data_IF_526749961915
#
_entry.id   IF_526749961915
#
_cell.length_a   1.000
_cell.length_b   1.000
_cell.length_c   1.000
_cell.angle_alpha   90.00
_cell.angle_beta   90.00
_cell.angle_gamma   90.00
#
_symmetry.space_group_name_H-M   'P 1'
#
loop_
_entity.id
_entity.type
_entity.pdbx_description
1 polymer ?
#
# COMPACT_ATOMS: atom_id res chain seq x y z
N UNK A 1 37.54 -12.87 19.19
CA UNK A 1 36.48 -12.20 20.00
C UNK A 1 35.98 -11.49 19.01
N UNK A 2 34.78 -12.10 18.85
CA UNK A 2 33.63 -11.84 17.41
C UNK A 2 32.51 -10.63 18.06
N UNK A 3 32.75 -9.20 17.77
CA UNK A 3 31.77 -8.94 18.09
C UNK A 3 30.62 -8.56 17.34
N UNK A 4 29.29 -9.20 18.16
CA UNK A 4 28.11 -9.36 17.24
C UNK A 4 27.46 -7.75 16.91
N UNK A 5 26.55 -7.36 16.50
CA UNK A 5 25.30 -6.88 16.22
C UNK A 5 25.20 -5.18 16.58
N UNK A 6 25.00 -4.58 15.57
CA UNK A 6 23.98 -3.54 15.30
C UNK A 6 23.20 -3.88 14.25
N UNK A 7 22.17 -4.13 14.02
CA UNK A 7 21.07 -4.81 12.94
C UNK A 7 20.63 -2.99 13.19
N UNK A 8 20.85 -1.91 12.70
CA UNK A 8 20.50 -0.81 12.14
C UNK A 8 19.13 -0.89 11.30
N UNK A 9 18.01 -1.13 12.46
CA UNK A 9 17.01 -0.88 11.80
C UNK A 9 16.34 0.90 11.46
N UNK A 10 16.87 0.89 9.94
CA UNK A 10 16.34 2.01 8.78
C UNK A 10 15.39 2.11 9.53
N UNK A 11 14.41 3.22 10.34
CA UNK A 11 13.04 3.73 10.73
C UNK A 11 13.48 5.08 9.65
N UNK A 12 13.38 4.78 8.07
CA UNK A 12 13.45 5.80 7.60
C UNK A 12 12.38 6.48 7.32
N UNK A 13 11.82 7.97 7.91
CA UNK A 13 10.63 8.35 7.52
C UNK A 13 9.34 7.74 6.90
N UNK A 14 8.84 6.76 8.00
CA UNK A 14 7.40 6.22 7.83
C UNK A 14 6.62 7.44 7.73
N UNK A 15 5.98 8.36 6.54
CA UNK A 15 4.55 8.74 7.21
C UNK A 15 3.32 8.07 7.25
N UNK A 16 2.67 8.23 8.33
CA UNK A 16 2.14 7.13 9.23
C UNK A 16 1.12 7.01 7.96
N UNK A 17 0.85 5.45 7.34
CA UNK A 17 -0.27 5.19 6.56
C UNK A 17 -1.19 4.47 7.39
N UNK A 18 -2.49 3.96 6.89
CA UNK A 18 -3.08 3.27 7.17
C UNK A 18 -3.20 2.38 6.29
N UNK A 19 -3.53 1.17 6.74
CA UNK A 19 -3.15 0.05 5.62
C UNK A 19 -5.12 -0.31 5.55
N UNK A 20 -5.21 -0.40 3.89
CA UNK A 20 -6.74 -0.53 3.72
C UNK A 20 -6.73 -2.08 2.95
N UNK A 21 -5.92 -2.79 2.68
CA UNK A 21 -6.14 -3.66 1.07
C UNK A 21 -4.73 -4.16 0.93
N UNK A 22 -5.06 -5.03 -0.15
CA UNK A 22 -3.85 -5.55 -1.01
C UNK A 22 -4.15 -5.47 -2.43
N UNK A 23 -3.09 -6.26 -3.28
CA UNK A 23 -2.88 -5.86 -4.37
C UNK A 23 -2.40 -7.77 -4.77
N UNK A 24 -3.39 -8.39 -5.67
CA UNK A 24 -2.68 -9.72 -5.84
C UNK A 24 -2.30 -9.86 -7.26
N UNK A 25 -1.35 -10.83 -7.96
CA UNK A 25 -1.40 -10.86 -8.89
C UNK A 25 -3.06 -11.75 -9.98
N UNK A 26 -3.15 -11.64 -10.76
CA UNK A 26 -4.86 -12.49 -11.18
C UNK A 26 -4.10 -13.82 -11.78
N UNK A 27 -4.61 -14.73 -11.81
CA UNK A 27 -4.32 -15.86 -12.11
C UNK A 27 -3.99 -16.24 -12.91
N UNK A 28 -5.09 -15.33 -14.59
CA UNK A 28 -5.15 -15.21 -16.07
C UNK A 28 -3.81 -14.67 -16.04
N UNK A 29 -2.55 -13.88 -15.06
CA UNK A 29 -1.40 -13.17 -15.38
C UNK A 29 -1.52 -11.78 -16.24
N UNK A 30 -2.64 -11.69 -16.60
CA UNK A 30 -2.89 -10.23 -17.49
C UNK A 30 -3.41 -9.16 -16.74
N UNK A 31 -3.69 -9.45 -15.45
CA UNK A 31 -4.12 -8.02 -14.39
C UNK A 31 -3.45 -8.11 -13.36
N UNK A 32 -4.08 -7.51 -12.25
CA UNK A 32 -3.88 -7.22 -10.85
C UNK A 32 -5.49 -7.05 -10.03
N UNK A 33 -5.38 -7.70 -9.28
CA UNK A 33 -6.72 -7.99 -8.24
C UNK A 33 -6.69 -7.01 -7.52
N UNK A 34 -7.13 -5.67 -7.13
CA UNK A 34 -6.98 -4.93 -6.15
C UNK A 34 -8.26 -4.95 -5.14
N UNK A 35 -8.03 -5.18 -4.06
CA UNK A 35 -9.09 -5.96 -3.08
C UNK A 35 -8.93 -4.91 -1.88
N UNK A 36 -10.00 -4.45 -1.29
CA UNK A 36 -10.22 -2.85 -0.60
C UNK A 36 -10.86 -3.76 0.92
N UNK A 37 -10.40 -4.03 2.10
CA UNK A 37 -11.44 -3.83 3.54
C UNK A 37 -12.20 -2.88 3.46
N UNK A 38 -13.88 -3.46 3.33
CA UNK A 38 -14.49 -2.40 2.98
C UNK A 38 -14.76 -1.38 4.50
N UNK A 39 -13.95 -2.38 5.74
CA UNK A 39 -14.39 -1.24 7.12
C UNK A 39 -13.22 -0.37 7.28
N UNK A 40 -12.23 -0.44 6.43
CA UNK A 40 -10.56 0.40 6.72
C UNK A 40 -11.22 1.42 5.33
N UNK A 41 -11.76 0.98 4.17
CA UNK A 41 -12.51 2.01 3.31
C UNK A 41 -13.46 2.82 4.01
N UNK A 42 -14.35 2.90 5.31
CA UNK A 42 -15.34 3.85 5.43
C UNK A 42 -14.38 4.85 6.21
N UNK A 43 -13.00 4.10 6.62
CA UNK A 43 -12.05 5.01 7.90
C UNK A 43 -11.10 5.61 7.10
N UNK A 44 -11.56 5.86 5.94
CA UNK A 44 -10.17 6.53 4.75
C UNK A 44 -10.66 8.17 5.23
N UNK A 45 -9.96 8.84 5.06
CA UNK A 45 -9.52 10.47 4.88
C UNK A 45 -10.24 10.58 2.93
N UNK A 46 -11.40 11.58 3.30
CA UNK A 46 -12.11 12.17 1.89
C UNK A 46 -11.85 13.23 1.64
N UNK A 47 -11.62 13.56 0.33
CA UNK A 47 -11.60 14.63 -0.48
C UNK A 47 -12.90 14.58 -0.96
N UNK A 48 -13.09 16.04 -1.44
CA UNK A 48 -14.40 16.64 -3.00
C UNK A 48 -13.84 17.46 -3.54
N UNK A 49 -13.97 16.87 -4.83
CA UNK A 49 -13.95 17.35 -6.37
C UNK A 49 -14.65 18.95 -6.59
N UNK A 50 -14.29 19.71 -7.00
CA UNK A 50 -15.10 20.89 -7.40
C UNK A 50 -16.39 20.60 -8.18
N UNK A 51 -16.91 19.17 -8.58
CA UNK A 51 -17.71 18.45 -9.25
C UNK A 51 -19.07 18.10 -7.92
N UNK A 52 -18.21 18.26 -6.65
CA UNK A 52 -18.80 17.53 -5.78
C UNK A 52 -18.86 16.34 -5.48
N UNK A 53 -17.88 15.20 -6.23
CA UNK A 53 -17.32 14.18 -5.94
C UNK A 53 -16.71 13.84 -4.81
N UNK A 54 -16.73 12.82 -3.79
CA UNK A 54 -16.29 12.70 -2.47
C UNK A 54 -15.07 11.02 -3.00
N UNK A 55 -14.12 11.10 -3.08
CA UNK A 55 -12.63 10.45 -2.92
C UNK A 55 -11.73 10.19 -1.67
N UNK A 56 -11.92 8.65 -1.88
CA UNK A 56 -10.36 8.53 -0.70
C UNK A 56 -9.07 8.36 -1.27
N UNK A 57 -7.92 9.01 -0.47
CA UNK A 57 -6.91 9.09 -1.80
C UNK A 57 -5.90 7.27 -1.08
N UNK A 58 -5.60 6.72 -2.12
CA UNK A 58 -5.24 5.49 -1.67
C UNK A 58 -4.03 5.35 -2.93
N UNK A 59 -2.80 4.75 -2.12
CA UNK A 59 -1.45 4.60 -2.96
C UNK A 59 -0.88 3.19 -2.71
N UNK A 60 -0.23 2.57 -3.69
CA UNK A 60 0.61 1.33 -3.93
C UNK A 60 1.91 1.35 -4.23
N UNK A 61 3.06 1.44 -3.06
CA UNK A 61 4.26 1.62 -3.75
C UNK A 61 4.46 0.77 -4.87
N UNK A 62 5.05 1.72 -6.46
CA UNK A 62 5.39 1.13 -7.22
C UNK A 62 6.44 0.28 -7.75
N UNK A 63 7.38 -0.11 -6.52
CA UNK A 63 8.32 -0.91 -6.46
C UNK A 63 7.55 -2.28 -6.13
N UNK A 64 6.60 -2.39 -5.22
CA UNK A 64 6.08 -3.44 -4.36
C UNK A 64 4.91 -4.22 -6.00
N UNK A 65 4.44 -3.12 -6.47
CA UNK A 65 3.41 -3.66 -7.26
C UNK A 65 4.38 -4.11 -8.65
N UNK A 66 5.32 -3.71 -9.05
CA UNK A 66 6.12 -4.54 -9.99
C UNK A 66 6.35 -5.37 -9.71
N UNK A 67 7.36 -5.68 -8.54
CA UNK A 67 7.29 -7.58 -7.81
C UNK A 67 6.26 -8.18 -8.15
N UNK A 68 4.76 -7.93 -8.01
CA UNK A 68 3.81 -8.49 -8.16
C UNK A 68 3.54 -8.89 -9.47
N UNK A 69 3.71 -7.85 -10.46
CA UNK A 69 3.69 -8.24 -11.81
C UNK A 69 4.72 -9.27 -12.56
N UNK A 70 5.99 -8.96 -11.92
CA UNK A 70 6.69 -9.96 -12.49
C UNK A 70 6.35 -11.19 -11.64
N UNK A 71 5.96 -11.42 -10.87
CA UNK A 71 5.93 -12.67 -10.20
C UNK A 71 6.96 -13.02 -8.87
N UNK A 72 8.09 -11.86 -8.68
CA UNK A 72 8.99 -12.10 -7.84
C UNK A 72 8.03 -11.90 -6.24
N UNK A 73 6.96 -11.08 -6.02
CA UNK A 73 6.10 -11.44 -4.97
C UNK A 73 4.69 -11.73 -5.30
N UNK A 74 3.61 -12.22 -3.88
CA UNK A 74 2.24 -12.74 -4.47
C UNK A 74 1.57 -11.55 -4.26
N UNK A 75 1.58 -10.50 -3.67
CA UNK A 75 0.79 -9.71 -2.89
C UNK A 75 1.69 -8.55 -2.29
N UNK A 76 1.19 -7.37 -3.02
CA UNK A 76 1.75 -6.13 -1.67
C UNK A 76 0.49 -5.20 -1.41
N UNK A 77 0.35 -4.14 -0.90
CA UNK A 77 -0.60 -3.52 -0.21
C UNK A 77 -0.85 -2.56 -0.53
N UNK A 78 -2.31 -1.91 -0.43
CA UNK A 78 -2.89 -0.74 -0.52
C UNK A 78 -3.07 -0.17 0.30
N UNK A 79 -2.56 1.45 0.70
CA UNK A 79 -2.51 2.48 1.93
C UNK A 79 -3.06 3.63 1.34
N UNK A 80 -3.43 4.21 2.63
CA UNK A 80 -3.83 5.68 2.45
C UNK A 80 -2.26 6.59 3.19
N UNK A 81 -1.80 7.45 2.73
CA UNK A 81 -0.78 8.30 3.34
C UNK A 81 -1.41 9.39 4.15
N UNK A 82 -1.13 9.33 5.68
CA UNK A 82 -1.50 10.32 6.43
C UNK A 82 -0.49 11.24 6.65
N UNK A 83 -0.72 12.15 5.59
CA UNK A 83 -0.18 13.32 5.88
C UNK A 83 -0.44 14.44 6.87
N UNK A 84 -0.02 14.86 8.00
CA UNK A 84 -0.31 15.37 9.08
C UNK A 84 -0.41 16.89 8.69
#
# INVERSE_FOLDING_TARGET
>A
MEKNEQNVNSKENQMPNLLVGYVRRSQAGKAVNVSINTNAFGDCRTYCTDDGQRYASLVISLDALRKVIEGERIVTTVSQLILD
#
